data_IF_224061194427
#
_entry.id   IF_224061194427
#
_cell.length_a   1.000
_cell.length_b   1.000
_cell.length_c   1.000
_cell.angle_alpha   90.00
_cell.angle_beta   90.00
_cell.angle_gamma   90.00
#
_symmetry.space_group_name_H-M   'P 1'
#
loop_
_entity.id
_entity.type
_entity.pdbx_description
1 polymer ?
#
# COMPACT_ATOMS: atom_id res chain seq x y z
N UNK A 1 10.94 1.61 -69.56
CA UNK A 1 11.29 1.09 -67.74
C UNK A 1 10.08 -0.25 -67.32
N UNK A 2 10.40 -1.15 -67.41
CA UNK A 2 10.01 -2.22 -66.59
C UNK A 2 9.68 -1.70 -65.12
N UNK A 3 8.47 -1.35 -64.50
CA UNK A 3 8.82 -1.31 -63.48
C UNK A 3 8.89 -3.15 -62.50
N UNK A 4 9.96 -2.76 -61.95
CA UNK A 4 9.96 -4.71 -61.04
C UNK A 4 9.32 -4.37 -59.79
N UNK A 5 8.14 -4.79 -60.56
CA UNK A 5 6.46 -4.96 -59.44
C UNK A 5 7.14 -5.54 -58.38
N UNK A 6 8.15 -7.28 -58.21
CA UNK A 6 8.39 -7.79 -57.26
C UNK A 6 8.37 -7.30 -56.12
N UNK A 7 9.84 -6.26 -56.71
CA UNK A 7 10.67 -5.67 -55.78
C UNK A 7 9.93 -4.69 -54.47
N UNK A 8 8.77 -3.85 -55.22
CA UNK A 8 7.86 -2.86 -54.51
C UNK A 8 7.23 -3.77 -54.14
N UNK A 9 6.26 -4.71 -54.36
CA UNK A 9 5.29 -5.25 -53.44
C UNK A 9 5.92 -5.58 -52.49
N UNK A 10 7.50 -6.51 -52.25
CA UNK A 10 7.94 -6.85 -51.11
C UNK A 10 8.31 -5.92 -50.26
N UNK A 11 8.45 -4.69 -50.72
CA UNK A 11 8.83 -3.55 -49.78
C UNK A 11 7.14 -3.12 -48.93
N UNK A 12 6.43 -3.20 -49.59
CA UNK A 12 5.13 -3.27 -49.16
C UNK A 12 4.62 -3.54 -48.11
N UNK A 13 4.87 -4.82 -48.35
CA UNK A 13 3.99 -6.10 -47.26
C UNK A 13 5.66 -5.76 -45.71
N UNK A 14 6.70 -5.35 -45.82
CA UNK A 14 7.66 -4.89 -45.15
C UNK A 14 7.44 -4.14 -44.32
N UNK A 15 6.61 -2.65 -45.19
CA UNK A 15 6.36 -1.44 -44.27
C UNK A 15 5.02 -1.59 -43.62
N UNK A 16 4.14 -2.58 -44.00
CA UNK A 16 2.71 -2.80 -43.81
C UNK A 16 2.74 -4.22 -42.08
N UNK A 17 4.55 -4.60 -42.01
CA UNK A 17 4.19 -5.20 -41.29
C UNK A 17 5.02 -4.28 -40.12
N UNK A 18 6.39 -3.57 -40.22
CA UNK A 18 7.21 -2.95 -39.67
C UNK A 18 5.46 -1.47 -38.97
N UNK A 19 5.36 -1.12 -39.75
CA UNK A 19 3.72 -0.31 -39.43
C UNK A 19 3.35 -0.77 -38.13
N UNK A 20 2.75 -2.35 -38.49
CA UNK A 20 1.91 -3.50 -38.06
C UNK A 20 2.64 -3.48 -36.49
N UNK A 21 3.86 -3.63 -36.33
CA UNK A 21 4.85 -3.58 -35.34
C UNK A 21 4.81 -2.42 -34.42
N UNK A 22 5.06 -1.66 -34.66
CA UNK A 22 4.62 0.02 -34.13
C UNK A 22 3.59 0.02 -33.53
N UNK A 23 2.27 -0.42 -34.31
CA UNK A 23 1.33 -0.01 -33.61
C UNK A 23 0.84 -0.70 -32.41
N UNK A 24 1.48 -2.38 -32.69
CA UNK A 24 1.31 -3.56 -31.66
C UNK A 24 1.95 -2.83 -30.35
N UNK A 25 3.41 -2.38 -30.44
CA UNK A 25 4.23 -1.72 -29.29
C UNK A 25 3.52 -0.50 -28.72
N UNK A 26 3.03 0.08 -29.40
CA UNK A 26 2.35 1.38 -29.18
C UNK A 26 1.39 1.43 -28.23
N UNK A 27 0.36 0.45 -28.26
CA UNK A 27 -0.78 -0.16 -27.67
C UNK A 27 -0.01 -1.04 -26.60
N UNK A 28 0.45 -1.97 -26.38
CA UNK A 28 1.40 -2.97 -25.80
C UNK A 28 2.00 -2.24 -24.42
N UNK A 29 2.96 -1.32 -24.61
CA UNK A 29 3.43 -0.94 -23.77
C UNK A 29 2.70 0.03 -22.26
N UNK A 30 2.09 1.25 -22.90
CA UNK A 30 1.10 1.54 -21.64
C UNK A 30 0.10 0.63 -21.30
N UNK A 31 -0.11 -0.47 -21.57
CA UNK A 31 -1.33 -1.44 -21.23
C UNK A 31 -0.50 -2.58 -19.93
N UNK A 32 0.94 -2.40 -20.35
CA UNK A 32 1.74 -3.58 -19.35
C UNK A 32 1.94 -2.42 -18.07
N UNK A 33 2.15 -1.44 -18.62
CA UNK A 33 2.69 -0.19 -17.46
C UNK A 33 1.39 0.22 -16.67
N UNK A 34 0.10 0.33 -16.57
CA UNK A 34 -1.11 0.02 -15.96
C UNK A 34 -1.12 -0.87 -15.38
N UNK A 35 -0.78 -1.86 -16.18
CA UNK A 35 -1.17 -3.58 -15.49
C UNK A 35 -0.34 -3.89 -14.09
N UNK A 36 0.90 -3.22 -14.01
CA UNK A 36 1.88 -3.42 -12.89
C UNK A 36 1.58 -2.45 -11.73
N UNK A 37 1.31 -0.86 -12.24
CA UNK A 37 0.83 0.23 -11.38
C UNK A 37 -0.23 -0.33 -10.93
N UNK A 38 -1.16 -1.21 -11.40
CA UNK A 38 -2.45 -1.42 -10.50
C UNK A 38 -2.20 -2.59 -9.98
N UNK A 39 -1.08 -3.58 -10.17
CA UNK A 39 -0.64 -4.76 -9.27
C UNK A 39 -0.06 -4.18 -7.67
N UNK A 40 0.84 -3.19 -8.32
CA UNK A 40 1.85 -3.04 -7.43
C UNK A 40 0.92 -2.12 -6.54
N UNK A 41 -0.38 -1.32 -6.33
CA UNK A 41 -1.44 -0.37 -5.71
C UNK A 41 -2.38 -1.45 -4.75
N UNK A 42 -2.73 -2.56 -5.62
CA UNK A 42 -3.43 -4.05 -4.89
C UNK A 42 -2.17 -4.73 -3.53
N UNK A 43 -1.37 -4.84 -4.38
CA UNK A 43 -0.27 -5.24 -3.00
C UNK A 43 0.40 -4.59 -1.96
N UNK A 44 0.52 -3.23 -2.15
CA UNK A 44 1.19 -2.08 -0.83
C UNK A 44 -0.27 -1.87 -0.24
N UNK A 45 -1.44 -1.99 -0.98
CA UNK A 45 -2.64 -1.50 0.18
C UNK A 45 -2.74 -2.81 0.67
N UNK A 46 -2.59 -4.08 -0.05
CA UNK A 46 -3.08 -5.45 1.13
C UNK A 46 -1.86 -5.47 2.44
N UNK A 47 -0.46 -5.03 2.20
CA UNK A 47 0.65 -5.05 3.24
C UNK A 47 0.27 -3.94 4.08
N UNK A 48 -0.35 -2.53 3.76
CA UNK A 48 -0.79 -1.87 4.55
C UNK A 48 -1.95 -2.37 5.59
N UNK A 49 -2.94 -2.97 4.87
CA UNK A 49 -3.54 -3.79 5.61
C UNK A 49 -3.51 -4.58 6.93
N UNK A 50 -2.44 -5.42 6.09
CA UNK A 50 -2.60 -6.62 7.20
C UNK A 50 -1.46 -6.11 8.40
N UNK A 51 -0.52 -5.16 8.06
CA UNK A 51 0.49 -4.57 9.25
C UNK A 51 -0.44 -3.82 10.05
N UNK A 52 -1.81 -2.93 9.67
CA UNK A 52 -2.36 -2.21 10.73
C UNK A 52 -3.14 -3.06 11.59
N UNK A 53 -3.64 -4.32 10.96
CA UNK A 53 -4.28 -5.17 11.37
C UNK A 53 -3.16 -6.16 12.50
N UNK A 54 -2.25 -6.23 12.59
CA UNK A 54 -1.31 -6.75 13.34
C UNK A 54 -1.32 -5.61 14.83
N UNK A 55 -1.40 -3.99 14.46
CA UNK A 55 -1.37 -3.25 15.21
C UNK A 55 -2.72 -3.44 16.17
N UNK A 56 -3.65 -3.32 14.79
CA UNK A 56 -5.16 -3.56 15.67
C UNK A 56 -5.14 -4.55 16.58
N UNK A 57 -4.72 -5.80 16.25
CA UNK A 57 -4.26 -7.24 17.55
C UNK A 57 -3.74 -6.20 18.70
N UNK A 58 -2.95 -6.15 18.33
CA UNK A 58 -2.07 -5.80 19.76
C UNK A 58 -2.52 -4.97 20.53
N UNK A 59 -3.17 -4.20 19.94
CA UNK A 59 -4.25 -3.04 20.41
C UNK A 59 -5.27 -4.03 21.65
N UNK A 60 -5.58 -4.57 20.52
CA UNK A 60 -6.64 -5.74 21.53
C UNK A 60 -6.41 -6.48 22.51
N UNK A 61 -5.20 -6.80 22.03
CA UNK A 61 -4.24 -7.93 23.22
C UNK A 61 -4.12 -7.07 24.44
N UNK A 62 -3.36 -5.91 24.99
CA UNK A 62 -2.89 -4.97 25.84
C UNK A 62 -3.65 -4.41 26.25
N UNK A 63 -5.43 -4.16 26.18
CA UNK A 63 -6.66 -4.28 26.02
C UNK A 63 -6.70 -5.22 27.39
N UNK A 64 -6.93 -6.44 26.53
CA UNK A 64 -7.95 -7.78 27.10
C UNK A 64 -6.61 -7.87 28.10
N UNK A 65 -5.21 -8.03 28.35
CA UNK A 65 -4.17 -8.01 29.16
C UNK A 65 -4.65 -7.44 30.51
N UNK A 66 -5.02 -5.91 30.05
CA UNK A 66 -5.34 -4.81 31.15
C UNK A 66 -4.04 -4.17 31.72
N UNK A 67 -4.08 -3.28 32.87
CA UNK A 67 -3.03 -2.29 33.66
C UNK A 67 -1.73 -3.36 33.59
N UNK A 68 -0.51 -2.34 33.21
CA UNK A 68 1.02 -3.10 33.38
C UNK A 68 1.22 -3.58 32.23
N UNK A 69 0.13 -3.70 30.63
CA UNK A 69 0.54 -4.84 29.97
C UNK A 69 1.32 -4.18 28.56
N UNK A 70 2.35 -4.56 28.03
CA UNK A 70 2.78 -4.02 26.94
C UNK A 70 3.10 -5.08 26.23
N UNK A 71 3.02 -4.87 24.91
CA UNK A 71 3.17 -5.34 23.35
C UNK A 71 3.99 -4.35 22.71
N UNK A 72 5.26 -5.43 22.12
CA UNK A 72 6.10 -4.37 21.23
C UNK A 72 6.49 -4.75 19.57
N UNK A 73 6.05 -4.25 18.94
CA UNK A 73 5.67 -5.11 17.26
C UNK A 73 6.61 -4.27 16.09
N UNK A 74 6.86 -4.99 15.25
CA UNK A 74 7.41 -4.42 13.87
C UNK A 74 6.68 -4.68 12.59
N UNK A 75 6.71 -2.91 12.11
CA UNK A 75 5.31 -2.78 11.28
C UNK A 75 6.41 -2.78 9.94
N UNK A 76 5.94 -3.45 9.00
CA UNK A 76 6.85 -3.29 7.57
C UNK A 76 6.12 -2.57 6.62
N UNK A 77 6.31 -1.66 6.29
CA UNK A 77 5.33 -1.01 5.03
C UNK A 77 5.92 -0.75 4.32
N UNK A 78 5.32 -1.13 2.71
CA UNK A 78 5.78 -1.01 1.35
C UNK A 78 6.17 0.93 1.15
N UNK A 79 5.19 1.55 1.99
CA UNK A 79 4.75 2.91 1.49
C UNK A 79 4.74 3.72 2.96
N UNK A 80 5.33 5.02 2.85
CA UNK A 80 4.95 6.13 4.26
C UNK A 80 3.35 5.99 4.29
N UNK A 81 2.53 6.53 5.50
CA UNK A 81 1.87 6.51 5.73
C UNK A 81 1.68 7.35 7.19
N UNK A 82 0.32 8.07 7.22
CA UNK A 82 -0.31 8.73 8.45
C UNK A 82 -1.63 7.60 8.94
N UNK A 83 -1.03 7.10 10.09
CA UNK A 83 -2.40 6.78 10.80
C UNK A 83 -3.22 7.56 11.64
N UNK A 84 -3.89 7.45 11.76
CA UNK A 84 -5.15 8.00 12.74
C UNK A 84 -5.52 6.97 13.62
N UNK A 85 -5.55 7.06 14.65
CA UNK A 85 -5.90 6.38 15.62
C UNK A 85 -6.87 7.18 16.66
N UNK A 86 -8.00 6.11 16.86
CA UNK A 86 -9.47 6.45 17.79
C UNK A 86 -9.60 5.19 18.60
N UNK A 87 -10.02 5.89 19.72
CA UNK A 87 -10.54 5.02 21.06
C UNK A 87 -11.23 3.45 20.36
N UNK A 88 -11.93 3.10 19.11
CA UNK A 88 -12.39 2.06 18.66
C UNK A 88 -12.09 1.62 17.05
N UNK A 89 -11.21 2.66 16.88
CA UNK A 89 -10.80 2.32 15.40
C UNK A 89 -9.30 3.15 14.73
N UNK A 90 -8.79 2.42 14.01
CA UNK A 90 -7.54 2.93 13.56
C UNK A 90 -7.70 3.23 11.98
N UNK A 91 -7.49 4.27 11.09
CA UNK A 91 -7.27 4.40 10.14
C UNK A 91 -6.35 4.62 9.08
N UNK A 92 -5.91 4.37 8.20
CA UNK A 92 -4.60 4.95 7.31
C UNK A 92 -4.99 5.07 5.68
N UNK A 93 -3.89 6.42 5.35
CA UNK A 93 -4.95 6.53 3.90
C UNK A 93 -3.67 6.12 3.07
N UNK A 94 -3.90 5.68 1.66
CA UNK A 94 -3.58 4.49 1.11
C UNK A 94 -3.30 5.46 -0.36
N UNK A 95 -2.68 6.58 -0.82
CA UNK A 95 -2.74 6.97 -2.54
C UNK A 95 -2.21 6.38 -2.99
N UNK A 96 -3.11 5.83 -3.99
CA UNK A 96 -2.74 4.84 -5.17
C UNK A 96 -1.54 6.07 -6.58
N UNK A 97 -1.43 5.38 -7.39
CA UNK A 97 -0.95 5.63 -8.84
C UNK A 97 -1.62 6.55 -9.18
N UNK A 98 -2.61 6.33 -9.97
CA UNK A 98 -3.80 7.46 -10.30
C UNK A 98 -4.28 8.78 -9.65
N UNK A 99 -3.51 8.40 -8.29
CA UNK A 99 -4.11 9.88 -7.24
C UNK A 99 -5.33 9.50 -6.32
N UNK A 100 -6.00 8.54 -6.56
CA UNK A 100 -7.55 7.95 -5.74
C UNK A 100 -6.29 7.62 -4.14
N UNK A 101 -7.20 7.85 -3.04
CA UNK A 101 -7.05 7.34 -1.59
C UNK A 101 -8.16 6.64 -1.59
N UNK A 102 -7.74 5.65 -1.19
CA UNK A 102 -8.52 4.07 -0.46
C UNK A 102 -7.95 4.88 1.28
N UNK A 103 -9.33 4.74 1.81
CA UNK A 103 -8.56 4.71 3.39
C UNK A 103 -9.14 3.09 4.02
N UNK A 104 -7.92 2.59 4.95
CA UNK A 104 -7.65 1.71 5.26
C UNK A 104 -8.22 1.74 7.00
N UNK A 105 -9.61 0.91 6.66
CA UNK A 105 -10.15 1.46 8.83
C UNK A 105 -9.89 -0.54 9.53
N UNK A 106 -9.75 -0.51 10.37
CA UNK A 106 -9.69 -1.10 11.18
C UNK A 106 -10.35 -0.98 12.40
N UNK A 107 -11.24 -1.56 13.03
CA UNK A 107 -12.26 -1.20 14.05
C UNK A 107 -11.19 -2.62 15.39
N UNK A 108 -11.24 -2.01 17.06
CA UNK A 108 -10.91 -2.76 18.00
C UNK A 108 -11.73 -1.82 19.29
N UNK A 109 -11.78 -2.78 20.22
CA UNK A 109 -12.32 -1.68 21.42
C UNK A 109 -11.11 -1.94 22.29
N UNK A 110 -11.11 -0.65 22.66
CA UNK A 110 -9.58 0.09 23.48
C UNK A 110 -10.29 1.07 24.15
N UNK A 111 -9.58 1.59 25.18
CA UNK A 111 -9.20 2.75 25.92
C UNK A 111 -8.27 3.89 25.80
N UNK A 112 -7.71 3.36 24.15
CA UNK A 112 -6.15 4.32 23.73
C UNK A 112 -6.77 5.60 23.07
N UNK A 113 -6.07 6.39 23.76
CA UNK A 113 -6.02 7.94 23.44
C UNK A 113 -6.07 8.57 21.67
N UNK A 114 -6.87 8.89 21.29
CA UNK A 114 -7.05 9.27 20.15
C UNK A 114 -5.68 10.13 19.50
N UNK A 115 -4.86 9.91 18.48
CA UNK A 115 -3.83 10.59 17.94
C UNK A 115 -3.54 10.32 16.20
N UNK A 116 -2.33 10.34 15.80
CA UNK A 116 -1.89 9.98 14.84
C UNK A 116 -0.45 9.68 14.78
N UNK A 117 -0.12 8.99 14.29
CA UNK A 117 1.42 7.85 14.35
C UNK A 117 1.27 8.10 12.77
N UNK A 118 2.73 8.81 12.21
CA UNK A 118 3.42 8.19 11.11
C UNK A 118 4.53 7.00 11.29
N UNK A 119 3.52 5.92 10.01
CA UNK A 119 4.85 5.30 9.79
C UNK A 119 5.60 5.28 8.57
N UNK A 120 7.08 5.21 8.55
CA UNK A 120 7.83 5.36 7.14
C UNK A 120 7.90 3.93 6.16
N UNK A 121 8.17 4.27 5.39
CA UNK A 121 8.70 3.15 4.22
C UNK A 121 9.45 2.13 5.04
N UNK A 122 9.35 1.10 5.04
CA UNK A 122 10.16 0.10 5.74
C UNK A 122 10.31 -0.54 7.04
N UNK A 123 11.08 -0.63 8.21
CA UNK A 123 9.97 -1.30 9.35
C UNK A 123 10.30 -0.10 10.17
N UNK A 124 9.39 -0.90 11.21
CA UNK A 124 8.55 0.52 12.27
C UNK A 124 8.69 -0.26 13.63
N UNK A 125 9.62 0.28 14.53
CA UNK A 125 9.33 -0.36 15.52
C UNK A 125 8.02 0.62 16.63
N UNK A 126 6.87 -0.52 16.51
CA UNK A 126 5.68 0.19 17.56
C UNK A 126 5.74 -0.36 18.72
N UNK A 127 5.17 0.47 19.98
CA UNK A 127 4.73 -0.30 21.23
C UNK A 127 3.78 0.54 21.53
N UNK A 128 2.71 -0.66 22.06
CA UNK A 128 1.67 -0.88 22.85
C UNK A 128 1.40 -1.16 24.23
N UNK A 129 1.09 0.19 24.92
CA UNK A 129 1.26 -0.02 26.36
C UNK A 129 -0.43 0.80 27.58
N UNK A 130 -0.07 -0.35 28.48
CA UNK A 130 -1.13 0.57 29.38
C UNK A 130 -0.50 0.42 30.10
N UNK A 131 0.09 1.71 30.91
CA UNK A 131 0.68 2.45 31.87
C UNK A 131 0.08 1.73 33.55
N UNK A 132 0.63 0.99 34.28
CA UNK A 132 0.37 0.60 35.67
C UNK A 132 -0.58 2.39 36.31
N UNK A 133 -1.61 2.63 36.76
CA UNK A 133 -2.31 3.62 37.48
C UNK A 133 -3.01 4.41 36.10
N UNK A 134 -2.31 4.05 34.74
CA UNK A 134 -3.34 5.26 34.13
C UNK A 134 -4.78 4.84 33.12
N UNK A 135 -5.64 5.71 33.01
CA UNK A 135 -7.02 5.25 32.64
C UNK A 135 -6.86 4.80 31.20
N UNK A 136 -6.14 5.12 30.47
CA UNK A 136 -5.86 5.23 29.03
C UNK A 136 -4.45 4.39 28.42
N UNK A 137 -4.51 3.46 27.49
CA UNK A 137 -3.46 3.00 26.77
C UNK A 137 -2.54 4.09 26.00
N UNK A 138 -1.70 4.06 25.60
CA UNK A 138 -1.09 4.64 24.76
C UNK A 138 0.09 3.67 23.58
N UNK A 139 -0.16 4.73 22.87
CA UNK A 139 0.96 4.06 21.48
C UNK A 139 1.92 5.33 20.88
N UNK A 140 3.14 4.74 20.86
CA UNK A 140 4.27 5.72 19.84
C UNK A 140 5.24 4.33 19.11
N UNK A 141 6.01 4.92 18.25
CA UNK A 141 6.90 4.86 17.59
C UNK A 141 8.01 5.01 18.64
N UNK A 142 9.03 4.17 18.46
CA UNK A 142 10.27 3.88 19.21
C UNK A 142 11.19 3.89 18.02
N UNK A 143 12.27 5.23 18.30
CA UNK A 143 13.28 5.55 16.89
C UNK A 143 14.18 4.43 17.26
#
# INVERSE_FOLDING_TARGET
>A
MIIDDKGQISLEYLLIFAVSLIILIAFTLPLVETALENTLDVSNTLNAKNELSKLSNAIGQVYAEGHGSKQTMYLSLNKAMNVKISNSYLSGLYVMHDGNTKEIRLNYNSNLNSGSLFLDKGENKIIVEWPAGEDKMIIYKKL
#
